data_IF_055113316412
#
_entry.id   IF_055113316412
#
_cell.length_a   1.000
_cell.length_b   1.000
_cell.length_c   1.000
_cell.angle_alpha   90.00
_cell.angle_beta   90.00
_cell.angle_gamma   90.00
#
_symmetry.space_group_name_H-M   'P 1'
#
loop_
_entity.id
_entity.type
_entity.pdbx_description
1 polymer ?
#
# COMPACT_ATOMS: atom_id res chain seq x y z
N UNK A 1 -5.18 -7.75 -19.09
CA UNK A 1 -5.06 -6.42 -19.29
C UNK A 1 -3.42 -6.09 -18.53
N UNK A 2 -2.27 -5.45 -19.34
CA UNK A 2 -0.78 -5.05 -18.93
C UNK A 2 -1.06 -3.88 -17.88
N UNK A 3 -0.57 -3.95 -16.60
CA UNK A 3 -0.40 -3.01 -15.41
C UNK A 3 0.18 -1.66 -16.36
N UNK A 4 -0.64 -0.76 -15.87
CA UNK A 4 -0.08 0.53 -16.45
C UNK A 4 1.17 1.36 -15.35
N UNK A 5 1.91 1.07 -16.06
CA UNK A 5 3.20 1.53 -15.04
C UNK A 5 3.56 2.92 -15.54
N UNK A 6 3.55 3.96 -14.02
CA UNK A 6 3.92 5.46 -13.68
C UNK A 6 5.37 5.47 -13.34
N UNK A 7 6.08 6.74 -13.64
CA UNK A 7 7.32 6.97 -12.98
C UNK A 7 7.56 8.07 -11.87
N UNK A 8 8.32 8.21 -11.17
CA UNK A 8 7.70 9.17 -10.36
C UNK A 8 9.04 9.71 -9.65
N UNK A 9 9.17 11.01 -9.26
CA UNK A 9 10.17 11.35 -8.40
C UNK A 9 9.71 11.13 -6.59
N UNK A 10 8.89 10.45 -6.55
CA UNK A 10 8.68 10.09 -5.29
C UNK A 10 9.82 9.11 -4.82
N UNK A 11 9.98 9.02 -3.52
CA UNK A 11 10.40 8.49 -2.35
C UNK A 11 9.98 7.95 -1.30
N UNK A 12 10.06 6.47 -0.71
CA UNK A 12 9.58 6.18 0.44
C UNK A 12 10.68 6.31 1.34
N UNK A 13 10.54 6.04 2.61
CA UNK A 13 10.96 6.53 3.88
C UNK A 13 10.60 5.09 4.90
N UNK A 14 11.45 4.13 5.67
CA UNK A 14 11.32 3.49 6.36
C UNK A 14 11.99 2.71 7.40
N UNK A 15 11.50 2.22 8.70
CA UNK A 15 12.23 1.79 9.68
C UNK A 15 12.53 2.89 10.82
N UNK A 16 11.50 3.68 10.73
CA UNK A 16 12.23 4.77 11.85
C UNK A 16 9.90 5.43 12.77
N UNK A 17 9.96 5.57 13.72
CA UNK A 17 8.62 6.45 13.90
C UNK A 17 8.70 8.00 14.00
N UNK A 18 10.03 8.45 13.47
CA UNK A 18 10.34 9.90 13.40
C UNK A 18 10.26 10.37 11.88
N UNK A 19 9.51 10.81 11.19
CA UNK A 19 9.15 11.44 9.29
C UNK A 19 10.33 11.81 9.14
N UNK A 20 11.12 12.46 9.81
CA UNK A 20 12.70 12.69 9.60
C UNK A 20 13.84 11.60 9.50
N UNK A 21 13.56 10.50 9.99
CA UNK A 21 14.56 9.26 10.05
C UNK A 21 14.06 8.62 9.18
N UNK A 22 15.17 7.50 9.36
CA UNK A 22 15.11 6.02 8.75
C UNK A 22 15.78 6.06 7.27
N UNK A 23 15.41 4.92 6.61
CA UNK A 23 16.08 4.83 5.15
C UNK A 23 15.38 5.12 3.87
N UNK A 24 15.82 5.93 2.98
CA UNK A 24 15.07 6.38 2.10
C UNK A 24 15.39 5.42 0.73
N UNK A 25 14.56 5.10 0.21
CA UNK A 25 14.30 4.29 -1.52
C UNK A 25 13.62 4.89 -2.26
N UNK A 26 14.40 5.18 -3.37
CA UNK A 26 13.07 5.61 -4.73
C UNK A 26 12.87 4.89 -5.48
N UNK A 27 11.71 5.15 -5.86
CA UNK A 27 10.60 4.46 -6.46
C UNK A 27 10.73 4.20 -7.89
N UNK A 28 11.29 3.15 -8.51
CA UNK A 28 11.03 2.71 -10.15
C UNK A 28 9.71 2.82 -10.54
N UNK A 29 8.95 2.35 -10.14
CA UNK A 29 7.15 2.34 -11.14
C UNK A 29 6.29 2.54 -9.75
N UNK A 30 5.06 3.37 -9.96
CA UNK A 30 3.79 3.06 -9.60
C UNK A 30 2.60 1.93 -10.39
N UNK A 31 2.53 1.36 -9.72
CA UNK A 31 0.97 0.50 -10.68
C UNK A 31 -0.07 1.12 -9.80
N UNK A 32 -1.38 1.74 -10.26
CA UNK A 32 -2.42 2.25 -9.90
C UNK A 32 -3.26 1.24 -10.76
N UNK A 33 -4.54 1.24 -9.94
CA UNK A 33 -5.30 -0.46 -10.12
C UNK A 33 -5.98 0.91 -11.55
N UNK A 34 -6.41 0.14 -12.42
CA UNK A 34 -6.97 0.10 -13.51
C UNK A 34 -8.40 0.72 -13.80
N UNK A 35 -9.49 0.25 -12.58
CA UNK A 35 -10.32 0.85 -12.24
C UNK A 35 -10.61 2.00 -11.59
N UNK A 36 -9.26 2.73 -10.58
CA UNK A 36 -9.66 3.58 -10.21
C UNK A 36 -10.02 5.03 -11.02
N UNK A 37 -10.77 5.60 -10.47
CA UNK A 37 -11.21 6.89 -10.83
C UNK A 37 -10.99 7.97 -9.96
N UNK A 38 -9.93 8.71 -10.39
CA UNK A 38 -9.57 10.10 -9.94
C UNK A 38 -11.37 11.35 -9.25
N UNK A 39 -12.36 10.93 -9.80
CA UNK A 39 -13.37 11.61 -9.97
C UNK A 39 -14.28 10.78 -8.75
N UNK A 40 -13.94 9.38 -8.67
CA UNK A 40 -14.97 8.75 -7.72
C UNK A 40 -13.97 7.98 -6.89
N UNK A 41 -14.44 7.90 -5.53
CA UNK A 41 -13.07 7.44 -4.65
C UNK A 41 -12.98 6.06 -4.59
N UNK A 42 -13.97 5.26 -5.83
CA UNK A 42 -13.71 3.80 -5.99
C UNK A 42 -12.46 3.17 -6.66
N UNK A 43 -12.22 1.78 -5.95
CA UNK A 43 -10.59 1.59 -6.90
C UNK A 43 -9.72 2.43 -6.46
N UNK A 44 -9.67 2.81 -4.92
CA UNK A 44 -8.39 3.76 -4.62
C UNK A 44 -7.43 2.85 -3.72
N UNK A 45 -6.48 1.95 -4.77
CA UNK A 45 -5.08 1.62 -4.65
C UNK A 45 -4.14 1.54 -5.66
N UNK A 46 -2.76 1.65 -5.08
CA UNK A 46 -2.11 0.88 -5.88
C UNK A 46 -1.12 0.76 -5.38
N UNK A 47 0.10 0.26 -6.25
CA UNK A 47 1.50 -0.71 -5.74
C UNK A 47 2.64 0.53 -5.99
N UNK A 48 3.31 0.56 -5.21
CA UNK A 48 4.77 1.61 -5.62
C UNK A 48 6.06 -0.16 -5.15
N UNK A 49 6.93 0.63 -6.68
CA UNK A 49 7.82 -0.66 -6.81
C UNK A 49 9.28 0.21 -6.50
N UNK A 50 10.43 -0.08 -5.83
CA UNK A 50 11.22 0.43 -4.84
C UNK A 50 12.05 -0.04 -6.15
N UNK A 51 13.20 0.84 -6.30
CA UNK A 51 14.44 0.82 -7.45
C UNK A 51 15.57 -0.57 -7.01
N UNK A 52 16.10 -0.66 -5.28
CA UNK A 52 15.98 -1.52 -4.98
C UNK A 52 15.40 -2.46 -3.96
N UNK A 53 15.75 -3.78 -3.50
CA UNK A 53 15.23 -4.30 -2.84
C UNK A 53 15.24 -3.51 -1.19
N UNK A 54 14.38 -3.40 -0.45
CA UNK A 54 14.04 -2.70 0.82
C UNK A 54 14.89 -4.20 2.01
N UNK A 55 15.93 -3.56 2.52
CA UNK A 55 16.20 -4.38 2.96
C UNK A 55 15.73 -4.82 4.62
N UNK A 56 15.29 -5.92 5.16
CA UNK A 56 14.75 -6.11 6.46
C UNK A 56 15.61 -5.93 7.51
N UNK A 57 15.34 -5.47 8.81
CA UNK A 57 15.76 -4.93 9.83
C UNK A 57 14.81 -5.72 10.93
N UNK A 58 15.78 -5.24 12.34
CA UNK A 58 14.35 -4.76 13.14
C UNK A 58 13.12 -4.18 13.18
N UNK A 59 13.63 -2.89 12.98
CA UNK A 59 12.55 -2.30 12.47
C UNK A 59 11.56 -1.90 11.11
N UNK A 60 12.52 -3.08 10.15
CA UNK A 60 11.57 -3.07 9.18
C UNK A 60 11.29 -4.56 8.24
N UNK A 61 10.22 -4.74 8.93
CA UNK A 61 9.32 -6.15 8.56
C UNK A 61 8.09 -6.07 7.27
N UNK A 62 8.02 -6.90 6.75
CA UNK A 62 6.57 -6.53 5.68
C UNK A 62 5.37 -6.95 6.29
N UNK A 63 4.31 -6.57 5.84
CA UNK A 63 2.96 -6.64 6.39
C UNK A 63 2.24 -7.83 6.27
N UNK A 64 1.42 -8.78 6.69
CA UNK A 64 0.80 -9.75 5.70
C UNK A 64 -0.52 -9.37 4.90
N UNK A 65 -0.89 -9.94 3.77
CA UNK A 65 -1.69 -9.81 3.23
C UNK A 65 -3.46 -11.08 3.90
N UNK A 66 -4.50 -9.82 3.44
CA UNK A 66 -5.48 -10.92 4.18
C UNK A 66 -5.75 -12.20 3.74
N UNK A 67 -5.54 -13.25 3.19
CA UNK A 67 -5.88 -14.51 2.69
C UNK A 67 -6.87 -15.16 3.52
N UNK A 68 -7.54 -15.81 3.65
CA UNK A 68 -9.07 -16.32 4.33
C UNK A 68 -9.25 -15.21 5.73
N UNK A 69 -8.97 -14.05 5.72
CA UNK A 69 -8.96 -13.25 6.90
C UNK A 69 -11.09 -12.85 6.65
N UNK A 70 -11.36 -13.37 8.08
CA UNK A 70 -12.87 -12.94 8.55
C UNK A 70 -12.99 -11.97 9.10
N UNK A 71 -13.49 -10.95 8.73
CA UNK A 71 -13.39 -9.40 10.34
C UNK A 71 -14.88 -9.44 10.19
N UNK A 72 -15.07 -9.21 10.98
CA UNK A 72 -16.34 -9.16 11.68
C UNK A 72 -16.56 -7.72 12.49
N UNK A 73 -17.87 -7.37 12.70
CA UNK A 73 -17.99 -5.42 12.98
C UNK A 73 -17.75 -5.91 14.16
N UNK A 74 -17.29 -4.26 15.10
CA UNK A 74 -16.45 -3.70 16.16
C UNK A 74 -15.27 -5.02 16.38
N UNK A 75 -14.72 -5.57 15.48
CA UNK A 75 -13.66 -6.56 15.59
C UNK A 75 -12.25 -5.01 15.72
N UNK A 76 -11.43 -5.17 17.12
CA UNK A 76 -10.23 -3.82 17.10
C UNK A 76 -9.43 -3.98 15.87
N UNK A 77 -8.84 -2.58 15.83
CA UNK A 77 -8.00 -2.39 14.14
C UNK A 77 -7.31 -1.06 14.69
N UNK A 78 -5.91 -1.30 14.36
CA UNK A 78 -4.98 -0.02 14.06
C UNK A 78 -4.86 0.51 12.49
N UNK A 79 -5.49 1.75 13.03
CA UNK A 79 -4.77 2.81 12.21
C UNK A 79 -3.20 3.54 12.89
N UNK A 80 -2.21 3.85 11.69
CA UNK A 80 -0.71 4.22 12.33
C UNK A 80 -0.48 5.52 11.12
N UNK A 81 -0.29 6.60 11.60
CA UNK A 81 -0.03 7.40 10.60
C UNK A 81 1.07 9.08 11.35
N UNK A 82 1.06 9.49 10.36
CA UNK A 82 1.73 10.78 10.75
C UNK A 82 0.72 11.99 10.07
N UNK A 83 -0.71 11.87 9.98
CA UNK A 83 -1.47 13.27 10.14
C UNK A 83 -1.80 13.76 11.18
N UNK A 84 -2.97 14.84 11.04
CA UNK A 84 -3.34 15.80 12.05
C UNK A 84 -3.73 15.06 13.19
N UNK A 85 -4.04 15.40 14.39
CA UNK A 85 -5.11 14.77 15.01
C UNK A 85 -6.38 15.73 15.37
N UNK A 86 -6.30 16.63 14.44
CA UNK A 86 -7.77 17.38 14.24
C UNK A 86 -7.63 18.04 12.68
N UNK A 87 -9.24 18.10 12.39
CA UNK A 87 -9.27 18.57 11.48
C UNK A 87 -8.68 20.02 11.41
N UNK A 88 -7.70 20.37 10.09
CA UNK A 88 -7.01 21.54 9.77
C UNK A 88 -6.05 21.62 10.30
N UNK A 89 -5.89 20.55 11.57
CA UNK A 89 -4.34 20.56 12.64
C UNK A 89 -3.15 20.77 12.02
N UNK A 90 -2.38 20.88 12.69
CA UNK A 90 -0.35 19.99 12.32
C UNK A 90 -0.27 19.18 12.05
N UNK A 91 0.24 18.32 10.75
CA UNK A 91 0.99 16.83 11.05
C UNK A 91 1.58 16.34 12.11
N UNK A 92 1.69 15.17 12.62
CA UNK A 92 2.80 14.73 14.10
C UNK A 92 4.20 14.80 12.91
N UNK A 93 5.41 15.12 13.74
CA UNK A 93 6.68 14.68 13.19
C UNK A 93 7.06 13.08 13.91
N UNK A 94 6.13 12.94 14.87
CA UNK A 94 6.26 11.27 15.11
C UNK A 94 5.26 10.41 14.89
N UNK A 95 4.98 8.96 14.32
CA UNK A 95 4.05 8.47 14.39
C UNK A 95 3.26 7.75 15.78
N UNK A 96 1.88 7.93 14.65
CA UNK A 96 0.94 8.16 15.99
C UNK A 96 0.15 6.68 15.55
N UNK A 97 -0.74 6.28 16.53
CA UNK A 97 -1.34 4.96 16.61
C UNK A 97 -3.04 5.39 17.13
N UNK A 98 -3.79 4.64 16.51
CA UNK A 98 -5.09 4.29 17.17
C UNK A 98 -6.06 3.44 16.93
N UNK A 99 -6.49 2.72 18.01
CA UNK A 99 -7.39 1.48 17.86
C UNK A 99 -8.95 2.32 17.86
N UNK A 100 -9.33 1.57 16.48
CA UNK A 100 -10.59 1.97 15.97
C UNK A 100 -11.25 0.41 15.88
N UNK A 101 -12.43 0.73 15.67
CA UNK A 101 -13.20 -0.44 15.46
C UNK A 101 -14.16 -0.67 14.39
N UNK A 102 -14.06 -2.03 13.45
CA UNK A 102 -14.75 -2.32 12.38
C UNK A 102 -16.42 -1.92 12.32
N UNK A 103 -16.62 -0.99 11.41
CA UNK A 103 -18.14 -0.74 11.02
C UNK A 103 -18.82 -1.52 10.28
N UNK A 104 -20.14 -2.00 10.67
CA UNK A 104 -20.94 -2.76 9.65
C UNK A 104 -20.88 -2.19 8.30
N UNK A 105 -20.67 -2.84 7.03
CA UNK A 105 -20.92 -1.90 5.85
C UNK A 105 -22.21 -1.52 5.80
N UNK A 106 -22.92 -2.22 6.18
CA UNK A 106 -24.64 -1.28 6.03
C UNK A 106 -25.01 -0.16 6.55
N UNK A 107 -24.22 -0.15 8.23
CA UNK A 107 -24.35 1.12 8.83
C UNK A 107 -23.19 1.94 8.23
N UNK A 108 -22.56 1.84 7.92
CA UNK A 108 -21.37 2.83 7.19
C UNK A 108 -22.34 3.25 5.68
N UNK A 109 -22.85 2.20 5.10
CA UNK A 109 -23.20 2.64 3.99
C UNK A 109 -24.75 3.69 3.74
N UNK A 110 -25.87 3.47 5.23
CA UNK A 110 -26.25 4.61 5.94
C UNK A 110 -25.97 5.49 5.88
N UNK A 111 -24.97 5.95 6.72
CA UNK A 111 -24.18 6.96 7.21
C UNK A 111 -24.03 7.68 5.94
N UNK A 112 -23.02 7.17 4.95
CA UNK A 112 -22.71 8.04 3.55
C UNK A 112 -23.85 8.61 2.55
N UNK A 113 -24.93 8.01 2.71
CA UNK A 113 -26.08 7.97 1.76
C UNK A 113 -26.62 9.37 2.03
N UNK A 114 -27.04 9.91 3.29
CA UNK A 114 -27.07 11.58 3.57
C UNK A 114 -26.19 12.44 3.05
N UNK A 115 -25.26 12.47 2.72
CA UNK A 115 -24.27 13.48 1.70
C UNK A 115 -24.68 13.92 0.56
N UNK A 116 -25.39 12.48 -0.29
CA UNK A 116 -25.59 12.58 -1.70
C UNK A 116 -24.44 13.34 -2.20
N UNK A 117 -23.61 12.88 -2.27
CA UNK A 117 -22.40 12.88 -2.28
C UNK A 117 -21.75 12.49 -4.22
N UNK A 118 -21.08 13.25 -5.15
CA UNK A 118 -21.17 12.56 -6.34
C UNK A 118 -19.48 11.73 -6.30
N UNK A 119 -18.94 12.27 -5.41
CA UNK A 119 -17.94 11.25 -4.82
C UNK A 119 -17.96 9.78 -4.89
N UNK A 120 -19.21 9.23 -4.66
CA UNK A 120 -19.78 7.85 -3.92
C UNK A 120 -21.35 7.72 -4.47
N UNK A 121 -21.24 8.00 -5.91
CA UNK A 121 -22.53 7.92 -6.52
C UNK A 121 -23.13 6.72 -6.27
N UNK A 122 -22.69 5.38 -6.22
CA UNK A 122 -22.79 4.42 -5.64
C UNK A 122 -22.84 3.94 -3.90
N UNK A 123 -22.76 5.37 -3.63
CA UNK A 123 -22.59 4.67 -1.78
C UNK A 123 -21.56 3.89 -1.42
N UNK A 124 -21.20 2.99 -0.32
CA UNK A 124 -20.37 2.16 -0.07
C UNK A 124 -20.55 0.75 -0.67
N UNK A 125 -19.27 0.56 -1.54
CA UNK A 125 -19.63 -0.70 -2.17
C UNK A 125 -18.45 -1.77 -1.50
N UNK A 126 -18.68 -2.75 -1.88
CA UNK A 126 -17.94 -4.23 -1.38
C UNK A 126 -16.53 -3.70 -1.22
N UNK A 127 -15.50 -3.41 -2.10
CA UNK A 127 -14.60 -2.92 -2.17
C UNK A 127 -13.72 -1.88 -1.22
N UNK A 128 -15.02 -1.49 -0.38
CA UNK A 128 -14.44 -0.49 0.92
C UNK A 128 -15.00 -1.34 2.03
N UNK A 129 -14.03 -0.58 3.08
CA UNK A 129 -14.24 -0.72 4.57
C UNK A 129 -14.49 0.22 5.53
N UNK A 130 -14.92 0.13 6.69
CA UNK A 130 -15.38 1.71 7.42
C UNK A 130 -15.06 1.16 8.74
N UNK A 131 -14.01 2.23 9.29
CA UNK A 131 -13.82 1.56 11.15
C UNK A 131 -13.94 3.28 11.47
N UNK A 132 -13.79 3.12 12.93
CA UNK A 132 -13.90 4.14 13.56
C UNK A 132 -14.37 4.20 15.61
N UNK A 133 -13.90 5.26 15.99
CA UNK A 133 -14.26 4.77 17.11
C UNK A 133 -15.45 4.94 17.85
N UNK A 134 -15.65 4.17 19.11
CA UNK A 134 -17.41 3.54 19.26
C UNK A 134 -18.31 4.35 19.77
N UNK A 135 -17.50 6.12 20.47
CA UNK A 135 -17.68 7.10 20.59
C UNK A 135 -17.46 8.13 18.96
N UNK A 136 -16.81 8.03 18.77
CA UNK A 136 -16.42 9.05 17.46
C UNK A 136 -15.41 9.93 17.95
N UNK A 137 -14.75 9.68 19.28
CA UNK A 137 -13.27 10.59 19.38
C UNK A 137 -12.39 9.81 18.61
N UNK A 138 -11.82 9.12 17.68
CA UNK A 138 -10.57 8.48 16.69
C UNK A 138 -11.19 8.06 16.16
N UNK A 139 -10.77 9.24 14.93
CA UNK A 139 -10.83 8.51 13.45
C UNK A 139 -9.63 8.64 12.91
N UNK A 140 -8.74 8.28 11.79
CA UNK A 140 -7.72 8.57 10.33
C UNK A 140 -8.38 10.27 10.06
N UNK A 141 -7.22 10.80 10.21
CA UNK A 141 -7.50 12.32 10.20
C UNK A 141 -6.93 12.64 9.03
N UNK A 142 -6.47 14.22 8.39
CA UNK A 142 -5.91 14.23 7.33
C UNK A 142 -4.37 14.00 7.39
N UNK A 143 -3.83 14.05 5.98
CA UNK A 143 -2.91 13.28 5.50
C UNK A 143 -2.15 11.81 6.18
N UNK A 144 -2.89 11.16 6.63
CA UNK A 144 -2.69 9.83 6.15
C UNK A 144 -3.30 9.29 5.74
N UNK A 145 -3.63 9.70 4.15
CA UNK A 145 -4.31 8.71 3.25
C UNK A 145 -2.71 8.09 2.70
N UNK A 146 -3.41 6.87 2.38
CA UNK A 146 -3.05 5.44 2.25
C UNK A 146 -2.48 5.02 3.11
N UNK A 147 -2.17 5.45 4.24
CA UNK A 147 -1.79 4.70 5.50
C UNK A 147 -2.54 3.47 5.75
N UNK A 148 -1.82 2.10 6.69
CA UNK A 148 -2.76 1.32 6.42
C UNK A 148 -3.36 1.05 7.83
N UNK A 149 -4.35 0.26 7.83
CA UNK A 149 -5.55 -0.18 8.95
C UNK A 149 -4.85 -1.45 8.83
N UNK A 150 -4.28 -1.77 10.44
CA UNK A 150 -3.92 -3.55 10.32
C UNK A 150 -4.69 -3.80 11.56
N UNK A 151 -4.63 -5.59 11.50
CA UNK A 151 -5.37 -6.11 12.01
C UNK A 151 -4.57 -7.56 12.68
N UNK A 152 -4.86 -7.90 13.88
CA UNK A 152 -3.76 -8.67 14.75
C UNK A 152 -4.85 -9.79 14.92
N UNK A 153 -4.63 -11.02 14.26
CA UNK A 153 -4.95 -11.89 14.11
C UNK A 153 -4.51 -13.13 15.31
N UNK A 154 -5.06 -12.91 16.78
CA UNK A 154 -4.52 -14.06 17.67
C UNK A 154 -4.14 -15.36 17.85
N UNK A 155 -5.11 -16.08 16.67
CA UNK A 155 -4.74 -17.56 16.39
C UNK A 155 -3.61 -17.79 15.66
N UNK A 156 -3.50 -16.74 14.68
CA UNK A 156 -2.28 -16.93 13.80
C UNK A 156 -0.78 -16.12 14.28
N UNK A 157 -1.04 -15.11 15.40
CA UNK A 157 -0.35 -14.60 16.14
C UNK A 157 0.69 -13.54 15.27
N UNK A 158 -0.28 -12.90 14.28
CA UNK A 158 0.58 -12.16 13.03
C UNK A 158 -0.76 -11.04 12.79
N UNK A 159 -0.18 -9.83 12.06
CA UNK A 159 -0.36 -8.61 11.62
C UNK A 159 -1.12 -9.10 10.31
N UNK A 160 -2.49 -8.65 9.55
CA UNK A 160 -2.18 -7.93 8.58
C UNK A 160 -3.66 -6.57 8.18
N UNK A 161 -2.50 -6.60 7.24
CA UNK A 161 -3.01 -5.16 6.66
C UNK A 161 -4.40 -5.59 5.87
N UNK A 162 -5.49 -5.23 6.68
CA UNK A 162 -6.97 -5.17 6.23
C UNK A 162 -7.81 -3.97 5.25
N UNK A 163 -7.32 -2.79 5.15
CA UNK A 163 -7.17 -1.75 4.80
C UNK A 163 -6.44 -0.57 4.56
N UNK A 164 -6.49 0.06 3.42
CA UNK A 164 -5.58 1.52 3.40
C UNK A 164 -6.43 2.69 3.03
N UNK A 165 -5.97 3.21 4.20
CA UNK A 165 -6.95 4.94 4.49
C UNK A 165 -6.94 5.88 3.58
N UNK A 166 -8.48 6.02 2.87
CA UNK A 166 -9.08 6.50 1.57
C UNK A 166 -9.98 7.65 1.89
N UNK A 167 -10.99 8.02 2.42
CA UNK A 167 -11.51 9.19 2.60
C UNK A 167 -12.39 9.23 3.91
N UNK A 168 -13.08 10.52 4.38
CA UNK A 168 -13.53 10.31 5.43
C UNK A 168 -14.36 11.73 5.24
N UNK A 169 -15.38 11.82 6.16
CA UNK A 169 -16.02 13.21 6.29
C UNK A 169 -16.03 13.66 7.30
N UNK A 170 -14.99 15.08 7.35
CA UNK A 170 -14.40 15.51 8.46
C UNK A 170 -13.63 14.53 9.44
N UNK A 171 -13.05 14.89 10.56
CA UNK A 171 -12.26 14.15 11.57
C UNK A 171 -12.87 13.88 12.04
N UNK A 172 -13.01 12.79 12.35
CA UNK A 172 -13.52 11.91 13.88
C UNK A 172 -15.23 12.24 14.53
N UNK A 173 -15.79 12.89 12.98
CA UNK A 173 -17.72 13.18 12.87
C UNK A 173 -18.04 11.60 13.62
N UNK A 174 -18.55 11.41 14.67
CA UNK A 174 -19.62 10.58 15.28
C UNK A 174 -20.11 9.68 13.94
N UNK A 175 -20.84 10.56 13.33
CA UNK A 175 -21.92 10.16 12.77
C UNK A 175 -21.15 9.20 11.18
N UNK A 176 -19.73 9.25 10.77
CA UNK A 176 -19.20 9.37 9.30
C UNK A 176 -17.72 8.62 9.56
N UNK A 177 -18.38 7.55 10.14
CA UNK A 177 -16.60 6.49 10.21
C UNK A 177 -15.70 6.88 8.76
N UNK A 178 -14.64 6.96 9.32
CA UNK A 178 -13.41 6.45 8.01
C UNK A 178 -13.46 5.79 7.30
N UNK A 179 -13.68 5.67 5.79
CA UNK A 179 -13.73 4.31 4.66
C UNK A 179 -11.92 4.12 4.22
N UNK A 180 -12.21 3.15 4.33
CA UNK A 180 -10.97 2.42 3.71
C UNK A 180 -10.95 1.71 2.82
N UNK A 181 -10.03 1.75 1.67
CA UNK A 181 -10.16 0.54 1.04
C UNK A 181 -9.54 -0.89 1.27
N UNK A 182 -10.87 -1.66 0.95
CA UNK A 182 -10.55 -3.35 1.40
C UNK A 182 -9.73 -3.73 0.74
N UNK A 183 -8.28 -4.30 1.46
CA UNK A 183 -7.08 -4.87 0.76
C UNK A 183 -7.64 -6.45 0.23
N UNK A 184 -8.64 -7.16 1.14
CA UNK A 184 -9.06 -8.21 0.91
C UNK A 184 -9.88 -8.23 -0.55
N UNK A 185 -10.25 -7.53 -0.95
CA UNK A 185 -11.03 -7.47 -2.22
C UNK A 185 -9.82 -7.45 -3.56
N UNK A 186 -8.65 -6.71 -3.60
CA UNK A 186 -7.99 -6.65 -4.29
C UNK A 186 -6.79 -7.67 -4.35
N UNK A 187 -6.89 -8.62 -3.57
CA UNK A 187 -6.21 -9.87 -4.08
C UNK A 187 -5.77 -10.26 -5.18
N UNK A 188 -6.63 -10.48 -5.86
CA UNK A 188 -6.97 -11.22 -7.28
C UNK A 188 -6.12 -10.09 -8.20
N UNK A 189 -6.24 -8.59 -7.95
CA UNK A 189 -5.43 -7.66 -8.68
C UNK A 189 -3.90 -7.66 -7.98
N UNK A 190 -3.37 -7.56 -6.95
CA UNK A 190 -2.46 -7.46 -6.15
C UNK A 190 -1.15 -8.47 -6.20
N UNK A 191 -1.89 -9.86 -6.24
CA UNK A 191 -0.91 -11.41 -6.68
C UNK A 191 -0.28 -11.33 -7.67
N UNK A 192 -1.19 -11.55 -9.06
CA UNK A 192 -0.21 -11.78 -10.55
C UNK A 192 0.86 -10.12 -10.45
N UNK A 193 0.92 -8.83 -9.95
CA UNK A 193 1.53 -8.02 -10.07
C UNK A 193 2.97 -8.09 -8.86
N UNK A 194 2.69 -8.63 -7.86
CA UNK A 194 3.39 -9.00 -7.14
C UNK A 194 4.39 -10.18 -7.04
N UNK A 195 4.02 -10.71 -8.06
CA UNK A 195 4.85 -12.37 -8.23
C UNK A 195 5.56 -12.28 -9.39
N UNK A 196 5.01 -11.63 -10.32
CA UNK A 196 5.71 -11.37 -11.27
C UNK A 196 6.59 -10.87 -11.52
N UNK A 197 6.83 -9.57 -10.30
CA UNK A 197 8.14 -8.85 -9.63
C UNK A 197 9.72 -10.31 -9.32
N UNK A 198 9.13 -11.28 -8.80
CA UNK A 198 9.89 -12.01 -8.60
C UNK A 198 10.62 -13.22 -9.32
N UNK A 199 9.95 -12.77 -10.52
CA UNK A 199 10.41 -14.05 -11.72
C UNK A 199 11.49 -12.79 -12.49
N UNK A 200 11.27 -11.44 -12.16
CA UNK A 200 11.93 -10.22 -13.40
C UNK A 200 13.56 -9.60 -12.87
N UNK A 201 14.29 -10.66 -11.61
CA UNK A 201 15.51 -10.50 -11.74
C UNK A 201 15.83 -11.42 -12.38
N UNK A 202 16.87 -11.24 -13.38
CA UNK A 202 17.90 -12.22 -14.01
C UNK A 202 18.47 -12.29 -13.77
N UNK A 203 19.14 -13.83 -13.66
CA UNK A 203 20.48 -14.06 -13.12
C UNK A 203 21.83 -13.32 -13.43
N UNK A 204 22.23 -12.79 -12.43
CA UNK A 204 23.86 -11.93 -12.88
C UNK A 204 24.20 -13.29 -14.32
N UNK A 205 24.67 -13.03 -15.19
CA UNK A 205 25.66 -13.65 -15.84
C UNK A 205 27.06 -13.20 -15.18
N UNK A 206 27.51 -14.51 -14.90
CA UNK A 206 28.86 -14.37 -14.29
C UNK A 206 29.23 -14.46 -15.98
N UNK A 207 30.26 -13.62 -16.24
CA UNK A 207 31.32 -13.70 -17.13
C UNK A 207 32.51 -14.18 -16.77
N UNK A 208 32.14 -15.85 -16.91
CA UNK A 208 33.33 -16.91 -16.63
C UNK A 208 33.75 -16.65 -18.03
N UNK A 209 34.87 -15.91 -18.49
CA UNK A 209 35.74 -16.36 -19.64
C UNK A 209 36.77 -15.94 -19.48
N UNK A 210 37.57 -17.18 -19.06
CA UNK A 210 39.30 -17.21 -18.96
C UNK A 210 40.21 -16.01 -19.48
N UNK A 211 41.72 -15.74 -18.89
CA UNK A 211 42.31 -15.17 -19.22
C UNK A 211 42.87 -16.12 -20.40
N UNK A 212 43.33 -15.44 -21.86
CA UNK A 212 44.21 -16.21 -22.43
C UNK A 212 45.45 -15.17 -23.63
N UNK A 213 46.01 -14.53 -22.85
CA UNK A 213 47.02 -13.28 -23.71
C UNK A 213 47.89 -14.37 -24.53
N UNK A 214 47.70 -13.81 -26.01
CA UNK A 214 49.21 -13.32 -26.57
C UNK A 214 48.56 -13.69 -28.37
N UNK A 215 48.84 -12.36 -28.89
CA UNK A 215 49.07 -11.69 -29.56
C UNK A 215 49.99 -12.25 -31.09
N UNK A 216 49.56 -12.01 -32.28
CA UNK A 216 50.16 -11.72 -33.50
C UNK A 216 49.46 -12.54 -34.45
N UNK A 217 49.07 -12.80 -35.75
CA UNK A 217 49.37 -11.31 -36.36
C UNK A 217 48.90 -11.85 -38.04
N UNK A 218 48.30 -11.35 -38.65
CA UNK A 218 48.17 -10.53 -40.25
C UNK A 218 48.23 -11.78 -41.23
N UNK A 219 47.60 -12.01 -42.52
CA UNK A 219 47.34 -11.85 -43.87
C UNK A 219 48.29 -13.25 -44.32
N UNK A 220 47.45 -13.75 -45.66
CA UNK A 220 47.87 -14.24 -46.95
C UNK A 220 47.51 -15.26 -47.35
N UNK A 221 46.57 -16.06 -48.14
CA UNK A 221 46.84 -16.83 -49.26
C UNK A 221 47.31 -18.15 -49.39
N UNK A 222 46.21 -18.65 -49.90
CA UNK A 222 46.17 -19.86 -51.24
C UNK A 222 46.55 -21.35 -50.65
N UNK A 223 45.94 -22.42 -51.40
CA UNK A 223 46.04 -23.25 -52.33
C UNK A 223 45.89 -24.45 -51.77
N UNK A 224 45.50 -25.52 -52.98
CA UNK A 224 45.44 -26.99 -52.37
C UNK A 224 44.75 -27.77 -51.09
N UNK A 225 43.58 -28.66 -51.50
CA UNK A 225 43.31 -29.61 -52.71
C UNK A 225 41.74 -29.77 -52.31
#
# INVERSE_FOLDING_TARGET
MSPNYLYTDYTIRVGDVDIMKGKVYKIHSVVVNPSYNPMHHYNDIALLRTEKSIKFTENVRPICLPFHLKLYSRAPVIVTGFGSTEFGGKRSDILLAAEIYIVSHESCNRSYSVLMSKAIDKGITSNMMCAGSKDGSSDACQSDSGSPLVYYDSTRKQWFQVGIVSFGHRCADPRFPGVYTRVAYYLDWLLPIINLQKSSIPPKIETHFRESRRRRKYWYEEEHQ
#
